data_IF_123455579722
#
_entry.id   IF_123455579722
#
_cell.length_a   1.000
_cell.length_b   1.000
_cell.length_c   1.000
_cell.angle_alpha   90.00
_cell.angle_beta   90.00
_cell.angle_gamma   90.00
#
_symmetry.space_group_name_H-M   'P 1'
#
loop_
_entity.id
_entity.type
_entity.pdbx_description
1 polymer ?
#
# COMPACT_ATOMS: atom_id res chain seq x y z
N UNK A 1 -4.10 10.18 -1.00
CA UNK A 1 -3.33 8.85 -1.75
C UNK A 1 -3.93 7.86 -2.54
N UNK A 2 -3.45 7.58 -3.27
CA UNK A 2 -3.64 5.83 -4.08
C UNK A 2 -3.87 4.91 -3.04
N UNK A 3 -4.53 4.27 -3.49
CA UNK A 3 -5.06 2.77 -2.61
C UNK A 3 -5.39 1.86 -3.70
N UNK A 4 -4.81 0.60 -3.36
CA UNK A 4 -4.94 -0.64 -4.45
C UNK A 4 -5.91 -1.32 -3.51
N UNK A 5 -7.28 -1.91 -4.02
CA UNK A 5 -8.37 -2.71 -3.83
C UNK A 5 -7.30 -4.00 -3.78
N UNK A 6 -7.80 -4.96 -2.52
CA UNK A 6 -7.62 -5.95 -2.36
C UNK A 6 -8.83 -6.80 -2.05
N UNK A 7 -9.76 -6.24 -2.71
CA UNK A 7 -11.10 -7.22 -2.42
C UNK A 7 -11.74 -8.01 -3.30
N UNK A 8 -11.49 -9.21 -3.06
CA UNK A 8 -11.77 -10.67 -4.09
C UNK A 8 -12.76 -10.87 -4.25
N UNK A 9 -13.63 -11.11 -5.02
CA UNK A 9 -14.45 -11.86 -5.89
C UNK A 9 -16.07 -11.09 -5.28
N UNK A 10 -16.36 -10.77 -4.24
CA UNK A 10 -17.74 -10.31 -3.78
C UNK A 10 -17.75 -8.70 -3.81
N UNK A 11 -18.78 -8.37 -4.91
CA UNK A 11 -19.02 -6.61 -4.63
C UNK A 11 -19.10 -6.16 -3.91
N UNK A 12 -18.97 -6.19 -2.50
CA UNK A 12 -18.67 -5.34 -1.35
C UNK A 12 -17.60 -4.55 -1.06
N UNK A 13 -16.84 -3.59 -1.53
CA UNK A 13 -15.94 -3.11 -1.90
C UNK A 13 -15.01 -2.80 -0.13
N UNK A 14 -14.88 -4.09 -0.04
CA UNK A 14 -14.37 -4.03 2.12
C UNK A 14 -13.03 -3.14 1.97
N UNK A 15 -12.35 -3.11 0.58
CA UNK A 15 -10.92 -2.11 0.74
C UNK A 15 -11.25 -0.38 1.22
N UNK A 16 -12.93 0.20 0.31
CA UNK A 16 -12.92 1.05 0.54
C UNK A 16 -14.03 1.18 2.17
N UNK A 17 -14.24 0.22 2.73
CA UNK A 17 -15.49 0.19 3.25
C UNK A 17 -14.20 0.52 4.76
N UNK A 18 -13.01 -0.02 4.79
CA UNK A 18 -11.95 -0.13 5.60
C UNK A 18 -10.79 1.29 5.48
N UNK A 19 -10.87 1.99 4.56
CA UNK A 19 -10.24 3.26 4.58
C UNK A 19 -11.03 4.23 5.34
N UNK A 20 -12.32 4.62 4.37
CA UNK A 20 -13.46 5.03 5.43
C UNK A 20 -13.37 5.66 6.74
N UNK A 21 -13.45 3.81 6.99
CA UNK A 21 -13.48 3.90 8.43
C UNK A 21 -12.28 4.40 9.16
N UNK A 22 -11.15 3.87 8.89
CA UNK A 22 -9.49 3.98 8.91
C UNK A 22 -9.48 5.63 9.26
N UNK A 23 -9.72 6.25 8.16
CA UNK A 23 -10.00 7.79 7.98
C UNK A 23 -10.62 8.14 9.21
N UNK A 24 -12.11 8.23 9.27
CA UNK A 24 -12.74 8.80 10.24
C UNK A 24 -11.86 8.91 11.33
N UNK A 25 -11.61 7.58 11.68
CA UNK A 25 -11.15 7.41 13.55
C UNK A 25 -10.10 8.40 13.13
N UNK A 26 -8.86 8.87 12.17
CA UNK A 26 -7.68 9.33 12.33
C UNK A 26 -7.82 10.62 12.32
N UNK A 27 -8.77 11.10 11.42
CA UNK A 27 -9.60 12.85 11.13
C UNK A 27 -9.72 13.41 12.69
N UNK A 28 -10.97 12.51 13.29
CA UNK A 28 -11.02 12.96 14.61
C UNK A 28 -10.21 12.93 15.66
N UNK A 29 -9.04 12.08 15.66
CA UNK A 29 -7.53 11.84 16.63
C UNK A 29 -7.03 13.05 16.71
N UNK A 30 -6.76 14.03 15.05
CA UNK A 30 -6.01 14.92 14.31
C UNK A 30 -6.85 15.71 13.73
N UNK A 31 -7.17 16.72 14.70
CA UNK A 31 -8.08 18.05 13.87
C UNK A 31 -7.41 18.57 13.12
N UNK A 32 -7.74 19.20 12.14
CA UNK A 32 -6.59 19.90 11.27
C UNK A 32 -6.25 19.17 9.84
N UNK A 33 -6.28 17.38 9.83
CA UNK A 33 -5.92 16.63 9.05
C UNK A 33 -7.02 16.11 8.20
N UNK A 34 -6.81 16.49 6.68
CA UNK A 34 -8.00 16.06 5.78
C UNK A 34 -6.98 14.76 5.28
N UNK A 35 -7.58 13.69 4.73
CA UNK A 35 -7.23 12.09 3.93
C UNK A 35 -8.54 11.79 3.25
N UNK A 36 -8.04 12.20 2.16
CA UNK A 36 -8.69 11.93 0.62
C UNK A 36 -7.66 10.36 0.09
N UNK A 37 -8.97 9.82 -0.29
CA UNK A 37 -8.23 8.17 -0.88
C UNK A 37 -9.34 7.71 -2.04
N UNK A 38 -8.11 7.20 -2.83
CA UNK A 38 -8.75 6.83 -4.28
C UNK A 38 -9.20 5.53 -4.42
N UNK A 39 -9.66 4.89 -4.36
CA UNK A 39 -9.66 3.08 -4.07
C UNK A 39 -9.17 2.63 -5.99
N UNK A 40 -8.56 2.04 -6.38
CA UNK A 40 -8.00 1.72 -7.46
C UNK A 40 -7.99 0.18 -7.67
N UNK A 41 -8.44 -0.95 -8.88
CA UNK A 41 -7.64 -2.40 -8.82
C UNK A 41 -6.53 -2.06 -9.53
N UNK A 42 -5.31 -3.13 -8.90
CA UNK A 42 -4.25 -3.26 -8.48
C UNK A 42 -3.26 -2.64 -10.10
N UNK A 43 -3.73 -2.92 -11.11
CA UNK A 43 -3.09 -2.28 -12.29
C UNK A 43 -3.44 -0.52 -12.28
N UNK A 44 -5.08 -0.16 -12.50
CA UNK A 44 -5.41 0.98 -12.53
C UNK A 44 -4.71 1.78 -11.12
N UNK A 45 -4.50 1.53 -10.27
CA UNK A 45 -3.75 2.00 -9.30
C UNK A 45 -2.10 2.52 -9.50
N UNK A 46 -1.53 1.76 -10.31
CA UNK A 46 -0.06 1.82 -11.05
C UNK A 46 0.07 2.87 -11.54
N UNK A 47 -1.08 2.88 -12.52
CA UNK A 47 -1.25 3.38 -13.84
C UNK A 47 -1.74 4.72 -13.16
N UNK A 48 -2.64 5.12 -12.22
CA UNK A 48 -2.76 6.52 -11.93
C UNK A 48 -1.59 7.02 -11.00
N UNK A 49 -1.03 6.38 -10.07
CA UNK A 49 0.46 7.24 -9.82
C UNK A 49 1.18 7.52 -10.68
N UNK A 50 1.84 6.76 -11.64
CA UNK A 50 2.66 7.17 -13.06
C UNK A 50 2.00 8.44 -12.99
N UNK A 51 0.26 8.36 -14.26
CA UNK A 51 -0.13 9.83 -14.04
C UNK A 51 0.12 10.77 -13.54
N UNK A 52 -0.20 10.88 -12.14
CA UNK A 52 0.11 11.75 -11.49
C UNK A 52 1.37 12.12 -11.57
N UNK A 53 2.60 11.31 -11.08
CA UNK A 53 3.70 11.89 -10.98
C UNK A 53 4.14 12.68 -12.22
N UNK A 54 3.46 11.87 -13.71
CA UNK A 54 4.19 12.89 -14.95
C UNK A 54 3.62 14.72 -14.96
N UNK A 55 2.11 14.14 -14.50
CA UNK A 55 1.68 15.52 -14.38
C UNK A 55 1.78 16.47 -13.25
N UNK A 56 2.96 16.27 -12.49
CA UNK A 56 3.46 16.92 -10.91
C UNK A 56 2.70 17.10 -10.54
N UNK A 57 1.40 16.33 -9.97
CA UNK A 57 0.14 16.14 -8.72
C UNK A 57 0.76 14.55 -8.21
N UNK A 58 1.86 14.29 -8.05
CA UNK A 58 2.36 13.32 -6.87
C UNK A 58 1.64 13.00 -5.31
N UNK A 59 1.34 11.78 -5.19
CA UNK A 59 0.18 11.58 -4.28
C UNK A 59 1.19 11.72 -3.02
N UNK A 60 0.72 12.10 -1.81
CA UNK A 60 1.64 11.86 -0.51
C UNK A 60 1.49 10.43 0.25
N UNK A 61 1.09 9.69 0.04
CA UNK A 61 0.97 8.01 -0.10
C UNK A 61 0.27 7.46 -1.58
N UNK A 62 1.23 6.21 -1.66
CA UNK A 62 0.70 5.27 -2.77
C UNK A 62 0.97 3.95 -2.47
N UNK A 63 -0.10 3.18 -2.22
CA UNK A 63 0.31 1.91 -2.29
C UNK A 63 -0.49 0.95 -3.25
N UNK A 64 1.03 0.55 -3.57
CA UNK A 64 1.52 0.25 -4.90
C UNK A 64 2.42 -0.95 -4.60
N UNK A 65 2.75 -1.78 -5.57
CA UNK A 65 4.17 -2.88 -5.47
C UNK A 65 4.92 -1.98 -6.62
N UNK A 66 5.41 -1.01 -7.77
CA UNK A 66 6.37 -0.30 -8.28
C UNK A 66 7.24 0.20 -7.41
N UNK A 67 7.10 0.16 -6.00
CA UNK A 67 7.88 1.35 -5.38
C UNK A 67 9.69 1.49 -5.79
N UNK A 68 9.60 0.41 -6.35
CA UNK A 68 11.52 0.37 -6.39
C UNK A 68 12.20 1.16 -7.63
N UNK A 69 11.30 1.53 -8.39
CA UNK A 69 11.63 2.64 -9.45
C UNK A 69 11.86 4.04 -9.03
N UNK A 70 10.73 4.21 -8.33
CA UNK A 70 10.27 5.40 -8.01
C UNK A 70 11.58 5.80 -6.66
N UNK A 71 12.47 4.69 -5.94
CA UNK A 71 13.16 5.04 -4.69
C UNK A 71 14.31 5.01 -5.56
N UNK A 72 14.65 4.43 -6.76
CA UNK A 72 15.98 4.16 -7.53
C UNK A 72 16.10 5.94 -8.36
N UNK A 73 15.02 6.50 -8.92
CA UNK A 73 14.69 8.09 -9.00
C UNK A 73 14.87 8.87 -7.86
N UNK A 74 15.18 8.99 -6.70
CA UNK A 74 14.98 9.67 -5.43
C UNK A 74 13.86 10.15 -4.89
N UNK A 75 13.06 9.32 -5.67
CA UNK A 75 11.46 10.62 -5.53
C UNK A 75 10.79 9.92 -3.95
N UNK A 76 11.40 9.10 -3.15
CA UNK A 76 10.83 8.87 -2.04
C UNK A 76 11.39 9.11 -1.02
N UNK A 77 10.71 9.33 0.15
CA UNK A 77 11.18 9.15 1.42
C UNK A 77 12.00 7.88 2.15
N UNK A 78 12.86 7.34 2.90
CA UNK A 78 12.62 6.64 3.58
C UNK A 78 12.18 6.40 4.58
N UNK A 79 11.67 5.39 4.97
CA UNK A 79 10.77 4.52 5.94
C UNK A 79 11.36 5.33 7.40
N UNK A 80 12.75 5.34 7.88
CA UNK A 80 12.81 5.98 9.05
C UNK A 80 12.79 7.67 9.05
N UNK A 81 12.55 8.35 8.21
CA UNK A 81 12.48 9.88 8.05
C UNK A 81 11.10 10.05 8.37
N UNK A 82 9.79 9.43 7.96
CA UNK A 82 8.63 9.50 8.05
C UNK A 82 7.79 8.49 9.45
N UNK A 83 8.49 7.51 9.48
CA UNK A 83 8.04 6.87 10.56
C UNK A 83 9.21 7.07 12.40
N UNK A 84 8.29 6.76 13.40
CA UNK A 84 8.74 6.29 14.41
C UNK A 84 9.44 5.24 14.46
N UNK A 85 10.77 4.94 15.74
CA UNK A 85 11.33 3.48 15.71
C UNK A 85 10.47 2.65 16.37
N UNK A 86 9.05 3.14 17.33
CA UNK A 86 8.23 2.08 17.72
C UNK A 86 7.75 1.13 16.20
N UNK A 87 7.13 2.25 15.46
CA UNK A 87 6.33 2.07 14.43
C UNK A 87 7.38 1.37 13.28
N UNK A 88 8.41 1.37 12.79
CA UNK A 88 9.44 1.03 12.13
C UNK A 88 9.80 -0.42 12.70
N UNK A 89 9.97 -0.23 13.64
CA UNK A 89 10.26 -1.71 14.63
C UNK A 89 9.27 -3.10 14.73
N UNK A 90 7.58 -2.66 14.77
CA UNK A 90 6.43 -3.56 14.68
C UNK A 90 6.58 -4.04 13.50
N UNK A 91 6.77 -4.10 11.93
CA UNK A 91 7.04 -5.02 10.82
C UNK A 91 7.55 -6.36 10.91
N UNK A 92 6.98 -7.36 10.82
CA UNK A 92 7.58 -8.84 10.46
C UNK A 92 8.58 -7.98 9.50
N UNK A 93 9.49 -9.08 10.11
CA UNK A 93 11.20 -8.11 9.64
C UNK A 93 11.49 -9.24 7.80
N UNK A 94 10.72 -10.30 7.46
CA UNK A 94 10.99 -10.74 6.54
C UNK A 94 10.33 -9.64 5.21
N UNK A 95 8.48 -9.49 5.75
CA UNK A 95 8.23 -8.10 4.85
C UNK A 95 8.52 -7.11 4.90
N UNK A 96 9.15 -6.57 6.10
CA UNK A 96 9.59 -4.94 5.62
C UNK A 96 10.89 -5.30 4.91
N UNK A 97 11.93 -6.21 5.27
CA UNK A 97 13.28 -6.47 3.91
C UNK A 97 12.55 -6.20 2.62
N UNK A 98 11.29 -6.77 2.39
CA UNK A 98 10.68 -6.68 0.72
C UNK A 98 10.47 -5.00 0.55
N UNK A 99 10.49 -4.37 0.86
CA UNK A 99 10.43 -3.04 0.82
C UNK A 99 11.00 -2.08 0.97
N UNK A 100 12.79 -2.74 0.77
CA UNK A 100 14.09 -2.32 0.24
C UNK A 100 14.69 -2.50 -0.74
N UNK A 101 15.40 -0.98 -0.83
CA UNK A 101 16.36 -0.97 -2.10
C UNK A 101 17.85 -0.51 -1.53
N UNK A 102 19.15 -1.51 -2.14
CA UNK A 102 19.66 -1.20 -1.53
C UNK A 102 20.38 -1.03 0.11
N UNK A 103 19.60 -2.27 0.72
CA UNK A 103 19.47 -1.88 2.17
C UNK A 103 18.94 -0.55 3.03
N UNK A 104 18.14 -0.08 1.96
CA UNK A 104 17.72 1.10 2.37
C UNK A 104 15.86 0.74 2.13
N UNK A 105 15.07 0.84 3.43
CA UNK A 105 13.42 0.58 3.61
C UNK A 105 13.07 1.91 2.88
N UNK A 106 11.75 2.04 1.98
CA UNK A 106 11.53 2.79 1.33
C UNK A 106 9.53 2.40 1.15
N UNK A 107 9.68 1.03 1.10
CA UNK A 107 8.03 0.05 1.40
C UNK A 107 8.22 0.36 2.70
N UNK A 108 6.74 0.33 2.90
CA UNK A 108 5.82 -0.02 4.32
C UNK A 108 5.09 -1.35 3.99
N UNK A 109 5.52 -2.29 4.16
CA UNK A 109 4.52 -3.54 4.37
C UNK A 109 3.22 -3.44 4.83
N UNK A 110 1.92 -3.55 3.91
CA UNK A 110 0.43 -3.38 4.37
C UNK A 110 -0.08 -5.10 4.17
N UNK A 111 -0.13 -5.82 2.96
CA UNK A 111 -0.49 -6.39 2.88
C UNK A 111 0.22 -7.90 2.44
N UNK A 112 0.79 -9.15 2.65
CA UNK A 112 0.80 -10.49 2.27
C UNK A 112 -0.11 -11.26 2.11
N UNK A 113 0.23 -12.23 1.03
CA UNK A 113 0.07 -13.12 0.56
C UNK A 113 0.71 -14.41 0.33
N UNK A 114 0.02 -15.43 0.67
CA UNK A 114 0.63 -16.98 0.26
C UNK A 114 -0.14 -17.56 -1.33
N UNK A 115 0.75 -17.74 -1.85
CA UNK A 115 -0.05 -18.65 -3.23
C UNK A 115 0.05 -19.98 -2.36
N UNK A 116 -1.29 -20.59 -2.42
CA UNK A 116 -1.85 -21.71 -2.31
C UNK A 116 -2.29 -22.57 -3.49
N UNK A 117 -1.58 -24.37 -3.21
CA UNK A 117 -2.37 -24.65 -4.85
C UNK A 117 -3.26 -25.23 -3.95
N UNK A 118 -4.96 -24.91 -4.26
CA UNK A 118 -6.43 -25.43 -4.54
C UNK A 118 -6.31 -26.53 -5.39
N UNK A 119 -6.79 -27.66 -5.00
CA UNK A 119 -7.11 -28.37 -6.10
C UNK A 119 -8.28 -29.71 -5.41
N UNK A 120 -9.15 -30.18 -6.41
CA UNK A 120 -10.77 -30.85 -6.01
C UNK A 120 -10.54 -32.00 -6.02
N UNK A 121 -10.33 -32.74 -4.48
CA UNK A 121 -9.94 -34.27 -4.45
C UNK A 121 -10.65 -34.71 -5.06
N UNK A 122 -12.26 -34.70 -5.60
CA UNK A 122 -12.79 -35.56 -5.92
C UNK A 122 -12.33 -36.16 -7.79
N UNK A 123 -11.56 -34.83 -7.94
CA UNK A 123 -11.35 -34.96 -9.39
C UNK A 123 -10.11 -36.00 -9.44
N UNK A 124 -9.19 -36.22 -8.76
CA UNK A 124 -8.08 -36.66 -8.26
C UNK A 124 -8.12 -37.79 -7.32
N UNK A 125 -9.08 -38.53 -7.25
CA UNK A 125 -10.10 -39.69 -6.42
C UNK A 125 -9.80 -40.93 -7.43
#
# INVERSE_FOLDING_TARGET
MIATDFSDLEGNNPTQVYWDALIQKFEREHPGITVDVEVHSRGSAEEAVAELIRQGETPDIAQIGSFAQYAAAGQLYTADRVLSVPTEADFISPLAKAGTVRHVQYGMPFVAGIQMLFYNKRLFA
#
